data_IF_702388786401
#
_entry.id   IF_702388786401
#
_cell.length_a   1.000
_cell.length_b   1.000
_cell.length_c   1.000
_cell.angle_alpha   90.00
_cell.angle_beta   90.00
_cell.angle_gamma   90.00
#
_symmetry.space_group_name_H-M   'P 1'
#
loop_
_entity.id
_entity.type
_entity.pdbx_description
1 polymer ?
#
# COMPACT_ATOMS: atom_id res chain seq x y z
N UNK A 1 3.44 -19.68 -3.82
CA UNK A 1 3.67 -19.27 -2.35
C UNK A 1 4.53 -19.88 -2.11
N UNK A 2 5.01 -19.19 -0.85
CA UNK A 2 6.04 -19.17 -0.11
C UNK A 2 5.63 -18.76 1.61
N UNK A 3 6.17 -19.41 2.28
CA UNK A 3 5.69 -19.49 4.17
C UNK A 3 6.77 -18.95 4.72
N UNK A 4 6.88 -17.87 5.31
CA UNK A 4 7.76 -17.50 5.78
C UNK A 4 7.71 -17.27 7.56
N UNK A 5 8.27 -18.10 8.27
CA UNK A 5 8.29 -18.49 10.20
C UNK A 5 9.25 -17.38 10.94
N UNK A 6 8.62 -16.23 11.10
CA UNK A 6 9.61 -15.45 11.83
C UNK A 6 8.53 -15.30 13.42
N UNK A 7 9.31 -16.44 14.34
CA UNK A 7 8.95 -16.95 15.79
C UNK A 7 7.37 -17.49 15.79
N UNK A 8 6.67 -16.72 16.18
CA UNK A 8 5.09 -17.38 16.25
C UNK A 8 4.58 -16.50 15.13
N UNK A 9 4.50 -16.24 14.41
CA UNK A 9 4.00 -15.62 12.79
C UNK A 9 4.06 -16.58 12.35
N UNK A 10 2.81 -16.71 11.50
CA UNK A 10 2.52 -17.13 9.83
C UNK A 10 2.19 -16.32 8.93
N UNK A 11 3.60 -15.63 8.05
CA UNK A 11 3.18 -14.76 6.95
C UNK A 11 3.44 -16.17 6.18
N UNK A 12 2.54 -15.78 4.96
CA UNK A 12 2.45 -16.66 3.90
C UNK A 12 2.27 -15.82 2.25
N UNK A 13 3.09 -15.77 1.93
CA UNK A 13 3.52 -14.99 0.29
C UNK A 13 2.68 -15.38 -1.13
N UNK A 14 1.76 -14.77 -1.46
CA UNK A 14 1.44 -15.13 -3.16
C UNK A 14 2.07 -14.30 -4.05
N UNK A 15 3.15 -14.96 -4.66
CA UNK A 15 3.83 -14.25 -5.44
C UNK A 15 2.83 -14.39 -6.96
N UNK A 16 3.09 -13.38 -7.45
CA UNK A 16 2.15 -13.68 -9.36
C UNK A 16 0.80 -13.55 -8.98
N UNK A 17 0.33 -12.77 -7.38
CA UNK A 17 -1.33 -12.77 -7.59
C UNK A 17 -1.84 -11.22 -8.26
N UNK A 18 -2.56 -11.84 -8.76
CA UNK A 18 -3.88 -11.50 -9.39
C UNK A 18 -5.08 -10.32 -8.68
N UNK A 19 -5.51 -9.21 -9.13
CA UNK A 19 -6.69 -8.71 -8.11
C UNK A 19 -7.61 -9.21 -7.81
N UNK A 20 -7.41 -10.35 -9.17
CA UNK A 20 -9.26 -11.38 -9.06
C UNK A 20 -8.88 -12.50 -7.84
N UNK A 21 -7.37 -12.70 -7.41
CA UNK A 21 -7.09 -14.13 -6.51
C UNK A 21 -7.55 -13.46 -4.93
N UNK A 22 -7.68 -11.95 -4.81
CA UNK A 22 -7.91 -11.34 -3.38
C UNK A 22 -9.02 -11.78 -3.01
N UNK A 23 -9.35 -12.18 -1.60
CA UNK A 23 -10.06 -12.88 -0.53
C UNK A 23 -11.20 -11.17 -0.62
N UNK A 24 -11.56 -10.90 -1.44
CA UNK A 24 -12.22 -9.78 -1.61
C UNK A 24 -13.06 -9.55 -2.36
N UNK A 25 -14.60 -8.77 -2.01
CA UNK A 25 -15.91 -8.79 -3.02
C UNK A 25 -15.91 -7.40 -4.08
N UNK A 26 -16.21 -7.06 -5.10
CA UNK A 26 -16.20 -5.87 -5.45
C UNK A 26 -14.53 -4.86 -5.02
N UNK A 27 -13.96 -4.86 -5.59
CA UNK A 27 -12.78 -4.21 -5.38
C UNK A 27 -13.19 -3.42 -5.72
N UNK A 28 -12.46 -2.09 -5.35
CA UNK A 28 -12.29 -0.58 -5.91
C UNK A 28 -11.17 -0.59 -7.15
N UNK A 29 -11.39 0.89 -7.98
CA UNK A 29 -10.42 1.05 -8.97
C UNK A 29 -9.38 1.16 -8.12
N UNK A 30 -8.24 0.59 -8.40
CA UNK A 30 -7.02 0.76 -7.65
C UNK A 30 -6.25 1.58 -8.70
N UNK A 31 -5.73 2.53 -7.70
CA UNK A 31 -4.76 3.61 -8.50
C UNK A 31 -3.54 2.60 -8.78
N UNK A 32 -2.71 3.03 -9.97
CA UNK A 32 -1.27 2.74 -10.16
C UNK A 32 -0.40 3.44 -9.14
N UNK A 33 0.35 2.42 -8.90
CA UNK A 33 1.68 2.76 -8.04
C UNK A 33 2.76 3.73 -7.88
N UNK A 34 3.58 4.85 -7.43
CA UNK A 34 4.44 4.85 -7.62
C UNK A 34 5.68 4.00 -7.33
N UNK A 35 6.51 3.96 -8.54
CA UNK A 35 7.65 3.46 -8.20
C UNK A 35 8.80 3.98 -6.62
N UNK A 36 7.96 3.21 -6.06
CA UNK A 36 8.80 3.58 -4.60
C UNK A 36 9.75 2.14 -4.18
N UNK A 37 11.15 2.42 -3.57
CA UNK A 37 11.84 0.70 -2.99
C UNK A 37 11.06 0.32 -1.98
N UNK A 38 11.64 -1.16 -2.26
CA UNK A 38 10.90 -2.31 -1.04
C UNK A 38 11.31 -1.54 0.12
N UNK A 39 10.73 -1.76 1.75
CA UNK A 39 11.07 -1.90 2.64
C UNK A 39 10.70 -3.18 3.80
N UNK A 40 11.63 -3.49 4.80
CA UNK A 40 11.10 -4.37 5.50
C UNK A 40 10.25 -3.40 6.72
N UNK A 41 9.05 -4.16 7.15
CA UNK A 41 8.31 -4.13 8.45
C UNK A 41 9.11 -3.56 9.17
N UNK A 42 9.52 -2.56 10.33
CA UNK A 42 10.16 -2.03 11.37
C UNK A 42 10.28 -3.17 12.51
N UNK A 43 11.63 -3.56 12.99
CA UNK A 43 11.82 -5.09 13.80
C UNK A 43 10.79 -6.30 13.09
N UNK A 44 11.47 -6.59 11.82
CA UNK A 44 11.04 -7.42 11.46
C UNK A 44 12.52 -7.86 10.36
N UNK A 45 12.56 -8.96 10.55
CA UNK A 45 13.59 -9.69 9.30
C UNK A 45 13.02 -9.63 7.70
N UNK A 46 11.75 -10.03 7.66
CA UNK A 46 11.30 -10.67 6.61
C UNK A 46 9.54 -10.22 7.08
N UNK A 47 8.75 -10.27 6.30
CA UNK A 47 9.17 -10.06 4.72
C UNK A 47 9.06 -8.87 4.18
N UNK A 48 10.13 -8.60 3.09
CA UNK A 48 10.56 -7.34 2.31
C UNK A 48 8.68 -7.32 1.50
N UNK A 49 8.56 -6.33 1.28
CA UNK A 49 7.34 -5.13 1.32
C UNK A 49 7.64 -4.46 0.39
N UNK A 50 6.84 -4.05 -1.18
CA UNK A 50 6.74 -3.70 -2.50
C UNK A 50 5.78 -2.76 -2.12
N UNK A 51 5.42 -1.47 -2.81
CA UNK A 51 4.49 -0.65 -3.12
C UNK A 51 3.99 -1.82 -4.63
N UNK A 52 2.39 -2.00 -4.33
CA UNK A 52 1.75 -2.26 -5.19
C UNK A 52 1.82 -3.97 -4.31
N UNK A 53 2.32 -4.46 -3.54
CA UNK A 53 1.77 -5.41 -2.61
C UNK A 53 0.11 -5.07 -1.57
N UNK A 54 -0.57 -6.30 -1.59
CA UNK A 54 -1.41 -6.36 -1.10
C UNK A 54 -0.87 -6.99 0.26
N UNK A 55 -1.77 -6.31 1.78
CA UNK A 55 -1.52 -7.15 3.15
C UNK A 55 -2.89 -7.12 3.65
N UNK A 56 -3.10 -8.41 4.12
CA UNK A 56 -4.27 -8.81 4.95
C UNK A 56 -3.60 -9.93 5.58
N UNK A 57 -4.47 -8.95 7.37
CA UNK A 57 -4.18 -9.60 8.43
C UNK A 57 -5.47 -10.20 8.96
N UNK A 58 -4.84 -12.10 9.02
CA UNK A 58 -6.25 -12.13 9.80
C UNK A 58 -6.24 -13.14 10.97
N UNK A 59 -6.54 -12.56 12.15
CA UNK A 59 -7.28 -13.41 13.54
C UNK A 59 -8.65 -13.97 13.50
N UNK A 60 -8.44 -14.63 14.43
CA UNK A 60 -9.91 -16.05 14.85
C UNK A 60 -10.64 -15.89 13.63
N UNK A 61 -10.03 -16.49 12.52
CA UNK A 61 -10.75 -16.61 11.34
C UNK A 61 -11.52 -15.27 10.22
N UNK A 62 -11.10 -14.04 10.77
CA UNK A 62 -11.83 -12.88 10.26
C UNK A 62 -10.74 -11.83 9.55
N UNK A 63 -10.77 -11.65 8.79
CA UNK A 63 -9.79 -10.53 8.02
C UNK A 63 -10.17 -8.98 8.82
N UNK A 64 -8.87 -8.76 9.68
CA UNK A 64 -8.98 -7.47 10.32
C UNK A 64 -8.64 -6.27 9.13
N UNK A 65 -7.69 -6.52 8.70
CA UNK A 65 -7.32 -5.46 7.70
C UNK A 65 -6.98 -6.44 6.31
N UNK A 66 -7.22 -5.42 5.28
CA UNK A 66 -6.68 -6.05 4.08
C UNK A 66 -6.47 -4.41 3.22
N UNK A 67 -5.19 -4.41 2.32
CA UNK A 67 -4.86 -3.04 2.60
C UNK A 67 -4.14 -2.79 1.21
N UNK A 68 -3.78 -2.30 0.09
CA UNK A 68 -2.85 -2.09 -0.79
C UNK A 68 -1.85 -1.03 -0.33
N UNK A 69 -0.79 -1.75 -0.51
CA UNK A 69 0.52 -0.74 0.00
C UNK A 69 0.59 0.01 -1.29
N UNK A 70 0.42 1.30 -1.17
CA UNK A 70 0.64 2.55 -2.25
C UNK A 70 2.49 2.80 -2.18
N UNK A 71 2.92 3.22 -1.08
CA UNK A 71 4.35 3.47 -1.13
C UNK A 71 4.87 3.32 0.78
N UNK A 72 6.44 4.14 0.49
CA UNK A 72 6.61 4.05 1.98
C UNK A 72 7.27 5.58 2.08
N UNK A 73 7.11 6.51 3.18
CA UNK A 73 7.58 7.28 3.34
C UNK A 73 8.75 7.67 4.65
N UNK A 74 9.58 8.68 4.92
CA UNK A 74 10.63 8.60 5.99
C UNK A 74 9.62 8.44 7.17
N UNK A 75 8.46 8.22 8.04
CA UNK A 75 7.70 8.21 8.85
C UNK A 75 7.01 7.26 8.97
N UNK A 76 6.27 6.36 7.64
CA UNK A 76 5.36 5.84 7.48
C UNK A 76 4.94 5.20 6.64
N UNK A 77 4.03 4.14 5.93
CA UNK A 77 3.55 3.21 5.11
C UNK A 77 2.11 4.07 4.64
N UNK A 78 2.63 4.19 3.22
CA UNK A 78 1.63 4.54 2.45
C UNK A 78 0.49 3.47 2.23
N UNK A 79 -1.12 3.86 2.96
CA UNK A 79 -1.77 2.34 2.17
C UNK A 79 -2.59 2.54 1.79
N UNK A 80 -3.85 1.79 0.97
CA UNK A 80 -5.41 2.00 0.65
C UNK A 80 -5.94 0.87 1.06
N UNK A 81 -7.13 1.34 1.88
CA UNK A 81 -7.52 0.07 2.97
C UNK A 81 -9.10 -0.78 1.69
N UNK A 82 -8.86 -1.62 1.55
CA UNK A 82 -9.45 -1.93 0.56
C UNK A 82 -11.20 -1.72 0.57
N UNK A 83 -11.65 -1.65 1.62
CA UNK A 83 -12.58 -1.51 2.23
C UNK A 83 -13.21 0.15 2.29
N UNK A 84 -12.24 1.05 1.78
CA UNK A 84 -12.96 2.31 1.97
C UNK A 84 -12.50 3.41 0.87
N UNK A 85 -11.23 2.55 0.22
CA UNK A 85 -11.17 2.92 -1.22
C UNK A 85 -10.23 4.59 -1.11
N UNK A 86 -9.83 4.92 -0.14
CA UNK A 86 -8.64 6.30 0.19
C UNK A 86 -7.35 6.28 0.78
N UNK A 87 -6.60 6.72 0.25
CA UNK A 87 -5.18 6.53 0.55
C UNK A 87 -5.22 7.15 2.26
N UNK A 88 -4.15 6.23 3.30
CA UNK A 88 -4.24 6.81 4.45
C UNK A 88 -2.55 6.48 5.09
N UNK A 89 -2.21 7.27 5.87
CA UNK A 89 -0.34 7.27 6.09
C UNK A 89 -0.50 6.12 7.53
N UNK A 90 0.18 5.11 7.44
CA UNK A 90 0.30 4.72 9.00
C UNK A 90 1.80 4.61 9.56
N UNK A 91 1.68 5.44 10.34
CA UNK A 91 3.49 5.69 11.17
C UNK A 91 4.15 3.81 11.18
N UNK A 92 5.13 3.96 11.01
CA UNK A 92 6.27 2.67 10.59
C UNK A 92 5.96 1.39 12.06
N UNK A 93 5.92 1.96 13.34
CA UNK A 93 6.07 1.31 14.19
C UNK A 93 3.99 0.94 14.12
N UNK A 94 3.40 1.27 14.06
CA UNK A 94 1.95 1.12 14.09
C UNK A 94 1.61 -0.06 12.87
N UNK A 95 2.29 0.66 12.00
CA UNK A 95 2.29 -0.56 10.43
C UNK A 95 2.89 -2.02 10.84
N UNK A 96 4.12 -1.90 11.34
CA UNK A 96 4.62 -3.52 11.89
C UNK A 96 3.84 -3.91 13.06
N UNK A 97 3.61 -3.28 14.18
CA UNK A 97 2.69 -3.52 15.06
C UNK A 97 1.57 -4.87 14.74
N UNK A 98 1.07 -4.72 13.86
CA UNK A 98 -0.22 -5.37 13.37
C UNK A 98 0.25 -6.96 12.95
N UNK A 99 1.68 -6.58 12.43
CA UNK A 99 2.10 -8.18 11.90
C UNK A 99 1.90 -9.10 13.42
N UNK A 100 2.30 -8.46 14.35
CA UNK A 100 2.27 -8.97 16.14
C UNK A 100 0.75 -9.45 16.67
N UNK A 101 -0.16 -8.48 15.99
CA UNK A 101 -1.48 -8.59 16.45
C UNK A 101 -2.44 -9.78 15.92
N UNK A 102 -1.83 -10.12 14.58
CA UNK A 102 -2.65 -11.45 14.18
C UNK A 102 -2.49 -12.44 13.81
N UNK A 103 -3.20 -13.67 13.57
CA UNK A 103 -3.04 -15.36 13.86
C UNK A 103 -1.89 -15.24 12.22
N UNK A 104 -2.74 -14.53 11.55
CA UNK A 104 -1.85 -14.83 10.03
C UNK A 104 -1.56 -13.56 9.21
N UNK A 105 -0.46 -13.64 8.20
CA UNK A 105 -0.45 -12.35 7.45
C UNK A 105 -0.59 -13.02 5.94
N UNK A 106 -1.10 -12.73 5.22
CA UNK A 106 -1.19 -13.01 3.58
C UNK A 106 -0.83 -11.88 2.86
N UNK A 107 0.65 -11.65 2.16
CA UNK A 107 1.05 -10.64 1.37
C UNK A 107 0.71 -11.48 0.13
N UNK A 108 -0.10 -10.51 -0.70
CA UNK A 108 -0.01 -10.92 -2.38
C UNK A 108 1.17 -9.91 -2.91
N UNK A 109 1.85 -10.48 -3.23
CA UNK A 109 2.56 -9.46 -4.12
C UNK A 109 3.04 -9.17 -5.88
N UNK A 110 3.20 -7.48 -5.64
CA UNK A 110 2.75 -7.30 -7.15
C UNK A 110 1.26 -7.43 -7.86
N UNK A 111 0.45 -7.26 -6.96
CA UNK A 111 -1.18 -6.75 -7.35
C UNK A 111 -1.28 -5.83 -8.03
N UNK A 112 -0.63 -4.59 -8.03
CA UNK A 112 -0.95 -3.71 -8.80
C UNK A 112 0.41 -2.69 -9.53
N UNK A 113 0.39 -2.95 -10.62
CA UNK A 113 1.51 -2.27 -11.51
C UNK A 113 1.67 -0.66 -11.44
N UNK A 114 3.27 -0.14 -10.91
CA UNK A 114 3.54 0.77 -11.61
C UNK A 114 2.80 1.57 -12.49
N UNK A 115 2.23 2.75 -11.69
CA UNK A 115 1.43 4.04 -12.86
C UNK A 115 2.43 4.16 -14.31
N UNK A 116 2.18 4.21 -15.45
CA UNK A 116 2.74 4.66 -16.62
C UNK A 116 3.09 6.40 -16.23
N UNK A 117 4.42 6.71 -16.44
CA UNK A 117 4.16 8.01 -16.26
C UNK A 117 3.57 8.74 -17.66
N UNK A 118 2.80 9.90 -17.03
CA UNK A 118 2.35 10.48 -17.97
C UNK A 118 3.10 12.27 -18.39
N UNK A 119 3.35 11.78 -19.56
CA UNK A 119 4.40 13.08 -20.04
C UNK A 119 3.23 14.58 -20.18
N UNK A 120 3.03 14.88 -19.38
CA UNK A 120 2.42 16.48 -19.28
C UNK A 120 3.01 17.49 -19.94
N UNK A 121 2.85 18.06 -20.69
CA UNK A 121 3.37 19.92 -20.64
C UNK A 121 2.13 20.52 -20.55
N UNK A 122 2.70 21.65 -19.58
CA UNK A 122 2.02 22.50 -19.04
C UNK A 122 1.80 23.91 -19.66
N UNK A 123 0.96 24.20 -20.34
CA UNK A 123 0.50 25.52 -20.72
C UNK A 123 0.34 26.69 -19.74
N UNK A 124 1.42 27.31 -19.24
CA UNK A 124 1.52 28.32 -18.47
C UNK A 124 0.60 29.46 -19.33
N UNK A 125 0.24 29.67 -20.28
CA UNK A 125 -0.21 30.79 -21.37
C UNK A 125 -1.88 31.16 -20.41
N UNK A 126 -2.25 29.88 -20.30
CA UNK A 126 -3.74 29.71 -19.95
C UNK A 126 -3.92 29.69 -18.54
N UNK A 127 -2.98 30.17 -17.91
CA UNK A 127 -3.21 30.63 -16.47
C UNK A 127 -3.98 31.95 -16.44
N UNK A 128 -4.71 32.81 -15.91
CA UNK A 128 -5.33 33.46 -15.73
C UNK A 128 -4.53 34.54 -14.29
N UNK A 129 -3.75 34.82 -14.42
CA UNK A 129 -3.27 35.68 -13.07
C UNK A 129 -4.31 37.23 -12.69
N UNK A 130 -4.41 37.26 -11.11
CA UNK A 130 -5.25 38.26 -10.78
C UNK A 130 -4.23 39.44 -10.81
N UNK A 131 -4.81 40.51 -11.46
CA UNK A 131 -4.24 41.86 -11.52
C UNK A 131 -4.10 42.41 -10.14
N UNK A 132 -3.13 42.56 -9.47
CA UNK A 132 -2.83 43.56 -8.81
C UNK A 132 -2.44 44.80 -8.48
N UNK A 133 -3.87 44.62 -8.16
CA UNK A 133 -3.99 46.81 -7.95
C UNK A 133 -3.53 46.74 -6.28
N UNK A 134 -2.36 46.78 -5.96
CA UNK A 134 -1.69 47.46 -4.62
C UNK A 134 -2.70 48.63 -4.85
N UNK A 135 -3.57 48.67 -3.68
CA UNK A 135 -4.00 50.55 -3.42
C UNK A 135 -3.29 50.78 -2.73
N UNK A 136 -2.82 52.30 -2.92
CA UNK A 136 -1.82 52.78 -2.84
C UNK A 136 -1.85 53.85 -1.06
#
# INVERSE_FOLDING_TARGET
MEQIRDGRRYVLIHSDAEPEDLPVENLPDMPGIADAGSFTPANMGEPEIFPGDVVIGVRDENVEFAELVYGKTDDGVLILPLGRGYIDVIGDQAFSSRFFQVDEVHVFDGVVDEAEGQDVEFDTSQLERPETRRSR
#
